data_IF_050767280652
#
_entry.id   IF_050767280652
#
_cell.length_a   1.000
_cell.length_b   1.000
_cell.length_c   1.000
_cell.angle_alpha   90.00
_cell.angle_beta   90.00
_cell.angle_gamma   90.00
#
_symmetry.space_group_name_H-M   'P 1'
#
loop_
_entity.id
_entity.type
_entity.pdbx_description
1 polymer ?
#
# COMPACT_ATOMS: atom_id res chain seq x y z
N UNK A 1 13.47 -3.90 14.45
CA UNK A 1 13.41 -3.15 13.08
C UNK A 1 13.92 -3.84 12.15
N UNK A 2 13.26 -3.84 11.11
CA UNK A 2 14.29 -4.30 9.79
C UNK A 2 13.94 -6.02 9.58
N UNK A 3 12.91 -6.73 10.47
CA UNK A 3 12.33 -8.01 10.52
C UNK A 3 11.56 -7.88 9.50
N UNK A 4 11.35 -9.38 8.51
CA UNK A 4 10.44 -9.87 7.95
C UNK A 4 10.15 -11.07 8.05
N UNK A 5 8.56 -10.80 8.41
CA UNK A 5 7.60 -11.79 9.42
C UNK A 5 6.60 -12.30 8.47
N UNK A 6 6.49 -13.84 8.45
CA UNK A 6 5.47 -13.74 7.83
C UNK A 6 4.44 -14.53 9.14
N UNK A 7 2.65 -14.29 8.89
CA UNK A 7 1.44 -14.49 9.56
C UNK A 7 1.27 -15.56 8.78
N UNK A 8 1.09 -16.73 8.70
CA UNK A 8 0.21 -17.95 8.48
C UNK A 8 -0.44 -18.71 8.87
N UNK A 9 -1.72 -19.42 8.36
CA UNK A 9 -2.64 -20.07 9.67
C UNK A 9 -3.84 -20.19 8.15
N UNK A 10 -4.92 -20.98 8.50
CA UNK A 10 -6.04 -21.40 7.51
C UNK A 10 -7.03 -20.39 7.28
N UNK A 11 -7.87 -20.44 6.01
CA UNK A 11 -8.93 -19.68 6.14
C UNK A 11 -9.68 -19.41 7.12
N UNK A 12 -9.91 -17.95 7.34
CA UNK A 12 -10.96 -17.63 8.48
C UNK A 12 -10.12 -17.68 9.78
N UNK A 13 -9.26 -17.95 9.93
CA UNK A 13 -7.77 -17.44 11.27
C UNK A 13 -7.63 -16.10 11.57
N UNK A 14 -8.08 -14.99 11.00
CA UNK A 14 -7.92 -13.95 11.22
C UNK A 14 -6.68 -12.79 10.68
N UNK A 15 -6.07 -13.55 9.53
CA UNK A 15 -5.08 -13.54 9.22
C UNK A 15 -5.00 -11.62 8.57
N UNK A 16 -6.44 -11.49 7.95
CA UNK A 16 -6.32 -10.24 6.96
C UNK A 16 -7.05 -8.79 8.13
N UNK A 17 -7.75 -9.32 9.24
CA UNK A 17 -8.32 -8.53 10.34
C UNK A 17 -7.01 -7.83 10.94
N UNK A 18 -5.51 -8.78 11.06
CA UNK A 18 -4.35 -7.96 11.65
C UNK A 18 -4.17 -6.71 11.03
N UNK A 19 -3.91 -6.75 9.61
CA UNK A 19 -4.04 -5.48 8.60
C UNK A 19 -4.60 -4.57 8.89
N UNK A 20 -6.01 -4.78 8.99
CA UNK A 20 -7.22 -3.66 9.15
C UNK A 20 -6.72 -2.88 10.36
N UNK A 21 -6.66 -3.55 11.32
CA UNK A 21 -6.63 -3.52 12.78
C UNK A 21 -5.04 -2.51 12.79
N UNK A 22 -3.79 -2.70 11.94
CA UNK A 22 -2.56 -2.00 11.98
C UNK A 22 -3.52 -0.79 11.10
N UNK A 23 -4.15 -1.08 10.71
CA UNK A 23 -4.49 -0.04 9.87
C UNK A 23 -5.16 0.95 10.25
N UNK A 24 -5.53 0.64 11.29
CA UNK A 24 -7.12 1.08 12.08
C UNK A 24 -7.99 1.55 11.13
N UNK A 25 -8.96 0.50 10.51
CA UNK A 25 -9.69 0.30 10.06
C UNK A 25 -10.80 0.07 11.02
N UNK A 26 -10.21 -0.57 12.60
CA UNK A 26 -11.29 -1.04 13.67
C UNK A 26 -9.86 -0.88 14.50
N UNK A 27 -10.71 -0.55 15.93
CA UNK A 27 -10.18 -0.59 16.84
C UNK A 27 -10.26 -2.13 17.53
N UNK A 28 -8.90 -2.51 18.24
CA UNK A 28 -9.39 -3.89 19.18
C UNK A 28 -10.51 -3.41 19.83
N UNK A 29 -11.45 -4.40 20.32
CA UNK A 29 -12.39 -4.86 21.90
C UNK A 29 -11.68 -4.89 22.90
N UNK A 30 -10.37 -5.49 22.74
CA UNK A 30 -9.71 -5.87 24.14
C UNK A 30 -8.28 -5.71 23.54
N UNK A 31 -7.48 -5.09 24.60
CA UNK A 31 -5.84 -4.96 24.12
C UNK A 31 -4.98 -3.75 23.41
N UNK A 32 -4.02 -3.80 22.88
CA UNK A 32 -3.69 -2.48 22.26
C UNK A 32 -2.80 -3.20 20.93
N UNK A 33 -2.63 -1.88 20.03
CA UNK A 33 -1.77 -2.12 19.13
C UNK A 33 -0.69 -1.18 19.10
N UNK A 34 0.40 -1.45 18.77
CA UNK A 34 1.61 -0.30 19.42
C UNK A 34 2.54 -0.38 18.22
N UNK A 35 2.99 0.78 17.39
CA UNK A 35 3.65 1.25 17.10
C UNK A 35 5.22 2.03 17.74
N UNK A 36 6.52 1.15 17.28
CA UNK A 36 7.25 1.83 18.56
C UNK A 36 7.17 1.75 20.06
N UNK A 37 6.48 1.02 20.72
CA UNK A 37 5.76 1.10 21.95
C UNK A 37 4.97 2.27 22.15
N UNK A 38 4.24 2.84 20.98
CA UNK A 38 2.66 4.08 21.21
C UNK A 38 2.30 3.20 21.02
N UNK A 39 0.79 3.62 21.47
CA UNK A 39 -0.52 2.89 20.94
C UNK A 39 -1.10 3.13 19.98
N UNK A 40 -1.23 2.90 18.83
CA UNK A 40 -2.01 3.81 17.58
C UNK A 40 -3.04 4.80 17.37
N UNK A 41 -3.25 4.67 18.62
CA UNK A 41 -4.56 5.35 18.99
C UNK A 41 -4.02 6.73 19.22
N UNK A 42 -2.95 7.04 19.51
CA UNK A 42 -2.70 8.14 19.85
C UNK A 42 -1.97 8.98 18.60
N UNK A 43 -1.83 8.32 17.52
CA UNK A 43 -1.58 8.92 16.29
C UNK A 43 -2.92 9.54 15.64
N UNK A 44 -2.28 10.61 14.32
CA UNK A 44 -3.42 10.84 14.15
C UNK A 44 -3.95 9.61 12.81
N UNK A 45 -4.98 9.14 12.04
CA UNK A 45 -4.95 8.63 10.88
C UNK A 45 -4.09 8.83 9.57
N UNK A 46 -4.13 9.87 9.37
CA UNK A 46 -3.07 10.38 8.57
C UNK A 46 -1.55 9.88 8.92
N UNK A 47 -0.69 10.57 9.96
CA UNK A 47 0.66 10.04 10.45
C UNK A 47 0.52 8.83 10.77
N UNK A 48 -0.47 7.77 11.09
CA UNK A 48 -0.39 6.51 10.90
C UNK A 48 -0.24 6.38 9.91
N UNK A 49 -1.15 6.01 8.97
CA UNK A 49 -1.09 5.69 7.70
C UNK A 49 -0.01 5.93 6.40
N UNK A 50 0.38 7.36 6.43
CA UNK A 50 1.43 7.30 5.72
C UNK A 50 2.59 6.68 6.30
N UNK A 51 3.48 6.03 7.42
CA UNK A 51 4.13 5.40 7.74
C UNK A 51 4.07 3.89 7.18
N UNK A 52 2.66 3.24 6.38
CA UNK A 52 2.50 2.11 6.45
C UNK A 52 2.15 1.94 4.80
N UNK A 53 3.35 1.35 4.07
CA UNK A 53 2.33 0.95 2.79
C UNK A 53 1.71 -0.54 2.65
N UNK A 54 0.86 -0.59 2.12
CA UNK A 54 -0.16 -1.81 2.05
C UNK A 54 0.11 -2.65 0.69
N UNK A 55 0.10 -3.45 0.01
CA UNK A 55 -0.56 -4.44 -1.37
C UNK A 55 -1.76 -5.28 -0.93
N UNK A 56 -2.83 -5.00 -0.92
CA UNK A 56 -3.77 -5.87 -1.05
C UNK A 56 -3.64 -7.13 -2.42
N UNK A 57 -4.96 -8.19 -1.42
CA UNK A 57 -4.73 -8.94 -2.65
C UNK A 57 -5.91 -9.06 -3.83
N UNK A 58 -6.40 -7.83 -3.85
CA UNK A 58 -7.51 -7.65 -4.84
C UNK A 58 -7.29 -5.90 -4.53
N UNK A 59 -6.38 -5.69 -5.84
CA UNK A 59 -5.78 -4.64 -6.46
C UNK A 59 -6.78 -3.51 -7.22
N UNK A 60 -7.22 -2.58 -6.62
CA UNK A 60 -7.83 -1.58 -7.33
C UNK A 60 -6.99 -0.63 -7.80
N UNK A 61 -7.58 -0.37 -9.50
CA UNK A 61 -7.25 0.93 -10.02
C UNK A 61 -8.35 1.59 -10.40
N UNK A 62 -7.51 3.10 -10.26
CA UNK A 62 -8.59 3.98 -11.10
C UNK A 62 -8.85 3.87 -12.60
N UNK A 63 -9.79 4.46 -12.94
CA UNK A 63 -10.50 4.67 -14.36
C UNK A 63 -9.26 6.02 -14.54
N UNK A 64 -8.24 6.00 -14.55
CA UNK A 64 -7.28 7.05 -15.01
C UNK A 64 -6.21 6.60 -15.80
N UNK A 65 -5.15 6.87 -15.92
CA UNK A 65 -3.85 6.64 -16.59
C UNK A 65 -3.19 5.64 -15.79
N UNK A 66 -2.39 4.48 -16.49
CA UNK A 66 -1.26 4.20 -15.61
C UNK A 66 -0.16 4.45 -14.61
N UNK A 67 0.35 5.97 -15.48
CA UNK A 67 0.81 6.95 -14.66
C UNK A 67 0.47 7.45 -13.40
N UNK A 68 -1.30 7.72 -13.13
CA UNK A 68 -2.16 8.27 -12.57
C UNK A 68 -1.93 7.51 -11.23
N UNK A 69 -2.00 5.88 -11.51
CA UNK A 69 -2.42 5.13 -10.75
C UNK A 69 -0.88 4.61 -10.07
N UNK A 70 0.12 4.74 -10.65
CA UNK A 70 1.22 4.60 -10.02
C UNK A 70 1.70 6.16 -8.97
N UNK A 71 1.76 7.06 -9.48
CA UNK A 71 1.88 8.49 -8.75
C UNK A 71 0.50 8.16 -7.28
N UNK A 72 -0.05 7.34 -7.54
CA UNK A 72 -1.59 7.85 -6.35
C UNK A 72 -0.95 7.62 -5.27
N UNK A 73 -0.05 6.98 -5.05
CA UNK A 73 0.91 6.88 -3.24
C UNK A 73 1.14 8.43 -2.94
N UNK A 74 1.93 9.68 -4.14
CA UNK A 74 1.78 10.52 -3.67
C UNK A 74 2.42 11.33 -5.17
N UNK A 75 0.62 11.94 -5.12
CA UNK A 75 0.78 12.58 -6.90
C UNK A 75 1.48 13.95 -6.99
N UNK A 76 2.40 14.25 -5.61
CA UNK A 76 3.43 15.44 -6.13
C UNK A 76 4.84 14.94 -6.85
N UNK A 77 5.08 13.40 -6.96
CA UNK A 77 5.70 12.85 -7.90
C UNK A 77 6.10 13.33 -9.43
N UNK A 78 7.61 13.63 -9.47
CA UNK A 78 7.48 13.86 -10.56
C UNK A 78 7.10 12.37 -11.90
N UNK A 79 7.56 12.78 -13.47
CA UNK A 79 7.20 11.79 -13.99
C UNK A 79 8.61 10.90 -13.62
N UNK A 80 9.54 11.16 -13.53
CA UNK A 80 10.95 10.55 -13.61
C UNK A 80 10.78 9.64 -12.11
N UNK A 81 10.23 10.32 -11.13
CA UNK A 81 10.62 9.35 -10.05
C UNK A 81 9.25 8.44 -10.25
N UNK A 82 7.90 8.63 -11.36
CA UNK A 82 7.67 7.25 -11.12
C UNK A 82 7.87 6.18 -12.11
N UNK A 83 8.58 6.77 -12.94
CA UNK A 83 9.59 5.58 -14.38
C UNK A 83 10.36 4.92 -12.93
N UNK A 84 10.92 5.71 -12.42
CA UNK A 84 11.79 4.85 -11.43
C UNK A 84 11.14 3.89 -10.15
N UNK A 85 10.08 3.75 -9.74
CA UNK A 85 9.11 3.28 -8.88
C UNK A 85 8.95 2.30 -9.85
N UNK A 86 8.12 2.46 -10.97
CA UNK A 86 7.82 1.40 -12.10
C UNK A 86 9.24 0.54 -12.53
N UNK A 87 10.09 0.83 -12.74
CA UNK A 87 11.27 0.01 -12.99
C UNK A 87 11.85 -1.43 -11.51
N UNK A 88 11.87 -0.34 -9.95
CA UNK A 88 12.06 -1.04 -9.01
C UNK A 88 10.61 -2.36 -8.93
N UNK A 89 9.31 -1.73 -9.56
CA UNK A 89 8.34 -3.06 -9.32
C UNK A 89 8.46 -3.94 -10.75
N UNK A 90 9.56 -3.83 -11.51
CA UNK A 90 9.82 -4.83 -12.57
C UNK A 90 8.20 -4.41 -14.08
N UNK A 91 7.91 -3.38 -14.00
CA UNK A 91 6.76 -2.92 -14.62
C UNK A 91 6.82 -1.97 -16.54
N UNK A 92 8.36 -1.54 -16.01
CA UNK A 92 8.60 -1.02 -17.23
C UNK A 92 8.66 -1.89 -18.47
N UNK A 93 9.37 -3.05 -18.75
CA UNK A 93 9.06 -3.82 -20.08
C UNK A 93 7.85 -3.54 -20.41
N UNK A 94 6.38 -4.00 -19.33
CA UNK A 94 4.95 -3.92 -19.09
C UNK A 94 4.61 -2.76 -19.84
N UNK A 95 5.04 -1.98 -19.72
CA UNK A 95 4.45 -0.57 -19.81
C UNK A 95 4.97 -0.40 -21.17
N UNK A 96 6.21 -0.29 -21.80
CA UNK A 96 6.25 0.15 -22.69
C UNK A 96 5.57 -0.89 -23.91
N UNK A 97 5.15 -2.08 -23.11
CA UNK A 97 4.62 -2.67 -24.71
C UNK A 97 3.40 -1.90 -24.89
N UNK A 98 2.81 -1.25 -23.84
CA UNK A 98 1.35 -0.56 -24.43
C UNK A 98 1.07 0.35 -25.40
N UNK A 99 0.27 0.92 -25.85
CA UNK A 99 0.66 1.99 -27.12
C UNK A 99 0.76 2.95 -26.62
N UNK A 100 0.35 3.82 -24.88
CA UNK A 100 0.06 5.24 -24.87
C UNK A 100 1.11 5.20 -23.89
N UNK A 101 1.79 3.74 -23.69
CA UNK A 101 2.35 3.97 -21.86
C UNK A 101 2.01 4.00 -20.94
N UNK A 102 2.35 5.05 -20.17
CA UNK A 102 1.75 5.61 -18.86
C UNK A 102 0.60 6.38 -19.11
N UNK A 103 0.15 6.41 -20.36
CA UNK A 103 -0.98 7.59 -20.50
C UNK A 103 -1.94 6.49 -21.21
N UNK A 104 -1.42 5.21 -20.72
CA UNK A 104 -2.44 4.11 -21.23
C UNK A 104 -3.92 4.33 -20.00
N UNK A 105 -5.13 4.34 -20.02
CA UNK A 105 -6.09 4.38 -19.83
C UNK A 105 -6.50 2.76 -19.19
N UNK A 106 -6.65 2.67 -17.62
CA UNK A 106 -6.63 1.28 -17.37
C UNK A 106 -8.56 0.96 -16.97
#
# INVERSE_FOLDING_TARGET
RGKTTAIVGSSGCGKSTIARLLYRFYDPCQGTVTVDGVDIKSFTLNSLRSNIGVVPQDTVLFNDTIGYNVAYGDLTKSLEEVQEVVRKANLDVAISHMPQGYDTVA
#
